data_IF_225618882241
#
_entry.id   IF_225618882241
#
_cell.length_a   1.000
_cell.length_b   1.000
_cell.length_c   1.000
_cell.angle_alpha   90.00
_cell.angle_beta   90.00
_cell.angle_gamma   90.00
#
_symmetry.space_group_name_H-M   'P 1'
#
loop_
_entity.id
_entity.type
_entity.pdbx_description
1 polymer ?
#
# COMPACT_ATOMS: atom_id res chain seq x y z
N UNK A 1 -46.22 -0.16 -30.00
CA UNK A 1 -44.77 -0.13 -29.87
C UNK A 1 -44.46 0.12 -28.20
N UNK A 2 -44.19 -0.28 -27.58
CA UNK A 2 -44.02 -0.20 -26.04
C UNK A 2 -43.06 0.38 -25.88
N UNK A 3 -43.37 1.26 -25.27
CA UNK A 3 -42.47 2.05 -24.22
C UNK A 3 -41.67 1.18 -23.26
N UNK A 4 -40.35 1.49 -23.44
CA UNK A 4 -39.57 0.71 -22.61
C UNK A 4 -39.18 1.71 -21.24
N UNK A 5 -40.28 1.53 -20.05
CA UNK A 5 -40.48 2.26 -18.87
C UNK A 5 -39.11 1.32 -18.06
N UNK A 6 -37.96 1.71 -17.92
CA UNK A 6 -36.77 1.25 -17.01
C UNK A 6 -37.40 0.98 -15.80
N UNK A 7 -37.26 -0.68 -15.54
CA UNK A 7 -37.46 -1.58 -14.68
C UNK A 7 -37.83 -1.42 -13.14
N UNK A 8 -36.40 -0.52 -12.86
CA UNK A 8 -35.84 -0.43 -11.24
C UNK A 8 -37.10 0.85 -10.73
N UNK A 9 -38.58 1.00 -10.88
CA UNK A 9 -39.29 1.24 -10.23
C UNK A 9 -40.38 0.78 -9.08
N UNK A 10 -39.67 -0.88 -9.61
CA UNK A 10 -40.39 -1.46 -8.22
C UNK A 10 -39.24 -1.71 -6.89
N UNK A 11 -40.02 -1.55 -6.11
CA UNK A 11 -39.20 -1.76 -4.62
C UNK A 11 -38.45 -2.95 -4.47
N UNK A 12 -36.91 -3.35 -5.20
CA UNK A 12 -36.21 -4.12 -4.53
C UNK A 12 -36.25 -4.29 -2.90
N UNK A 13 -36.49 -5.55 -2.47
CA UNK A 13 -36.14 -5.98 -0.93
C UNK A 13 -34.49 -6.11 -0.90
N UNK A 14 -33.72 -5.70 0.33
CA UNK A 14 -32.89 -6.05 1.05
C UNK A 14 -32.50 -6.77 1.95
N UNK A 15 -31.98 -7.60 1.85
CA UNK A 15 -31.76 -8.73 2.95
C UNK A 15 -30.36 -8.84 3.61
N UNK A 16 -29.89 -8.44 4.75
CA UNK A 16 -28.98 -8.31 5.25
C UNK A 16 -28.83 -9.27 6.06
N UNK A 17 -26.93 -9.98 5.64
CA UNK A 17 -26.88 -11.46 6.68
C UNK A 17 -25.51 -10.69 7.22
N UNK A 18 -25.12 -10.96 8.16
CA UNK A 18 -23.92 -10.85 9.07
C UNK A 18 -23.38 -11.85 10.29
N UNK A 19 -22.32 -12.49 9.86
CA UNK A 19 -21.77 -13.96 9.96
C UNK A 19 -20.69 -13.05 10.50
N UNK A 20 -19.75 -13.86 11.80
CA UNK A 20 -18.60 -13.33 12.30
C UNK A 20 -17.86 -14.55 11.61
N UNK A 21 -16.44 -13.70 11.31
CA UNK A 21 -15.12 -15.07 10.53
C UNK A 21 -15.11 -15.57 11.49
N UNK A 22 -14.81 -16.75 11.27
CA UNK A 22 -14.44 -18.17 11.50
C UNK A 22 -12.85 -18.38 12.52
N UNK A 23 -12.00 -17.75 12.35
CA UNK A 23 -11.07 -17.88 12.88
C UNK A 23 -11.03 -16.40 14.06
N UNK A 24 -11.40 -15.31 13.76
CA UNK A 24 -11.43 -14.09 14.21
C UNK A 24 -12.81 -13.49 14.51
N UNK A 25 -13.87 -14.04 15.30
CA UNK A 25 -15.35 -13.80 15.17
C UNK A 25 -15.03 -12.18 15.90
N UNK A 26 -13.98 -11.82 17.43
CA UNK A 26 -13.99 -10.95 17.55
C UNK A 26 -13.74 -9.67 16.85
N UNK A 27 -13.09 -10.30 15.80
CA UNK A 27 -12.44 -8.97 15.25
C UNK A 27 -12.77 -8.57 13.90
N UNK A 28 -13.18 -9.85 13.01
CA UNK A 28 -13.74 -9.76 11.60
C UNK A 28 -15.22 -10.49 11.39
N UNK A 29 -16.08 -9.14 10.89
CA UNK A 29 -17.59 -10.08 10.44
C UNK A 29 -17.62 -9.61 8.79
N UNK A 30 -18.38 -10.98 8.28
CA UNK A 30 -18.47 -10.73 6.73
C UNK A 30 -20.22 -9.95 6.95
N UNK A 31 -20.51 -8.62 5.77
CA UNK A 31 -21.57 -8.29 5.83
C UNK A 31 -21.94 -8.56 4.16
N UNK A 32 -23.00 -9.15 4.56
CA UNK A 32 -23.43 -9.20 2.92
C UNK A 32 -24.67 -8.31 3.00
N UNK A 33 -25.72 -8.25 1.51
CA UNK A 33 -26.54 -7.43 1.19
C UNK A 33 -26.78 -8.16 -0.18
N UNK A 34 -28.22 -8.80 0.13
CA UNK A 34 -29.00 -9.38 -0.87
C UNK A 34 -29.54 -8.32 -1.53
N UNK A 35 -30.26 -8.02 -3.00
CA UNK A 35 -31.09 -7.39 -3.48
C UNK A 35 -32.19 -8.35 -4.37
N UNK A 36 -33.45 -8.69 -3.82
CA UNK A 36 -34.49 -9.35 -3.99
C UNK A 36 -35.37 -8.47 -4.56
N UNK A 37 -35.96 -9.17 -6.17
CA UNK A 37 -36.76 -8.27 -6.76
C UNK A 37 -38.28 -9.33 -6.53
N UNK A 38 -39.44 -8.76 -6.24
CA UNK A 38 -40.59 -9.09 -6.19
C UNK A 38 -41.30 -10.70 -6.97
N UNK A 39 -40.60 -10.33 -8.14
CA UNK A 39 -41.14 -11.74 -9.68
C UNK A 39 -40.02 -11.75 -9.90
N UNK A 40 -38.84 -11.56 -10.00
CA UNK A 40 -37.53 -11.91 -10.61
C UNK A 40 -36.06 -12.87 -9.87
N UNK A 41 -37.16 -12.44 -8.58
CA UNK A 41 -35.93 -13.12 -7.41
C UNK A 41 -34.62 -12.33 -7.08
N UNK A 42 -33.34 -13.10 -6.76
CA UNK A 42 -32.17 -12.41 -6.62
C UNK A 42 -31.51 -11.43 -7.96
N UNK A 43 -31.45 -10.36 -7.52
CA UNK A 43 -30.97 -9.36 -8.53
C UNK A 43 -29.69 -8.62 -8.75
N UNK A 44 -28.64 -9.09 -7.52
CA UNK A 44 -27.49 -8.54 -7.06
C UNK A 44 -27.21 -8.53 -5.70
N UNK A 45 -25.87 -9.11 -5.48
CA UNK A 45 -25.20 -8.69 -4.12
C UNK A 45 -24.21 -8.17 -3.58
N UNK A 46 -24.08 -7.53 -2.42
CA UNK A 46 -22.68 -7.05 -2.32
C UNK A 46 -21.84 -7.75 -0.80
N UNK A 47 -20.93 -7.92 -0.90
CA UNK A 47 -20.10 -8.39 -0.01
C UNK A 47 -18.90 -7.55 0.76
N UNK A 48 -19.01 -7.35 1.88
CA UNK A 48 -18.11 -5.89 2.61
C UNK A 48 -17.30 -7.01 3.91
N UNK A 49 -16.18 -6.56 4.81
CA UNK A 49 -15.60 -7.43 5.40
C UNK A 49 -15.62 -6.01 6.71
N UNK A 50 -15.93 -6.07 7.75
CA UNK A 50 -16.38 -5.28 8.89
C UNK A 50 -15.24 -5.60 9.74
N UNK A 51 -14.10 -4.68 9.90
CA UNK A 51 -13.01 -4.43 10.50
C UNK A 51 -12.72 -3.98 11.95
N UNK A 52 -12.51 -4.82 13.01
CA UNK A 52 -12.36 -3.69 14.06
C UNK A 52 -10.59 -3.88 14.36
N UNK A 53 -10.13 -2.95 14.57
CA UNK A 53 -8.74 -2.66 14.60
C UNK A 53 -8.11 -2.98 15.98
N UNK A 54 -9.11 -2.18 16.69
CA UNK A 54 -8.72 -1.52 17.71
C UNK A 54 -8.32 -3.18 18.89
N UNK A 55 -8.72 -3.90 18.14
CA UNK A 55 -8.71 -5.95 19.19
C UNK A 55 -7.88 -6.28 18.51
N UNK A 56 -7.31 -6.06 17.24
CA UNK A 56 -6.07 -7.08 16.87
C UNK A 56 -4.53 -6.49 17.77
N UNK A 57 -4.67 -5.62 18.50
CA UNK A 57 -3.74 -5.36 19.57
C UNK A 57 -1.84 -5.60 18.97
N UNK A 58 -1.93 -5.62 17.92
CA UNK A 58 -0.37 -5.54 17.01
C UNK A 58 -0.08 -6.32 16.11
N UNK A 59 -1.36 -7.28 15.74
CA UNK A 59 -1.66 -8.54 15.46
C UNK A 59 -2.31 -7.75 13.56
N UNK A 60 -2.69 -6.77 13.48
CA UNK A 60 -3.70 -6.09 12.04
C UNK A 60 -2.56 -6.55 10.93
N UNK A 61 -1.65 -6.60 10.93
CA UNK A 61 -0.87 -7.06 9.57
C UNK A 61 -1.11 -8.56 9.32
N UNK A 62 -1.00 -9.54 10.60
CA UNK A 62 -1.24 -10.61 10.41
C UNK A 62 -2.92 -11.18 10.17
N UNK A 63 -3.71 -10.57 10.96
CA UNK A 63 -4.99 -10.91 10.55
C UNK A 63 -5.54 -10.64 9.50
N UNK A 64 -4.82 -9.65 8.35
CA UNK A 64 -5.19 -8.85 7.42
C UNK A 64 -4.44 -10.20 6.01
N UNK A 65 -3.12 -11.02 5.93
CA UNK A 65 -2.64 -11.93 5.43
C UNK A 65 -3.35 -13.08 5.46
N UNK A 66 -4.04 -13.21 6.73
CA UNK A 66 -4.48 -14.81 7.00
C UNK A 66 -6.12 -15.07 6.12
N UNK A 67 -6.82 -13.80 6.30
CA UNK A 67 -7.90 -13.15 5.20
C UNK A 67 -7.93 -13.73 3.55
N UNK A 68 -6.65 -12.54 3.18
CA UNK A 68 -6.79 -12.41 1.83
C UNK A 68 -4.90 -11.42 1.45
N UNK A 69 -4.22 -12.42 0.60
CA UNK A 69 -3.57 -11.45 -0.04
C UNK A 69 -4.10 -9.93 -0.93
N UNK A 70 -5.68 -9.72 -1.04
CA UNK A 70 -5.85 -8.15 -1.08
C UNK A 70 -5.84 -7.48 0.05
N UNK A 71 -6.52 -8.43 1.14
CA UNK A 71 -6.87 -7.74 1.84
C UNK A 71 -5.58 -6.94 2.73
N UNK A 72 -4.12 -8.03 2.24
CA UNK A 72 -3.02 -7.64 2.90
C UNK A 72 -2.38 -6.36 2.21
N UNK A 73 -2.75 -6.16 1.00
CA UNK A 73 -2.20 -5.14 -0.24
C UNK A 73 -3.00 -4.05 0.54
N UNK A 74 -4.43 -4.02 0.98
CA UNK A 74 -5.51 -2.87 1.62
C UNK A 74 -4.55 -2.43 3.27
N UNK A 75 -4.19 -3.11 3.55
CA UNK A 75 -3.81 -2.96 4.94
C UNK A 75 -2.31 -2.25 5.17
N UNK A 76 -1.37 -2.99 4.22
CA UNK A 76 -0.20 -2.61 4.05
C UNK A 76 0.25 -1.27 3.47
N UNK A 77 -0.70 -1.16 2.37
CA UNK A 77 -1.14 0.01 1.27
C UNK A 77 -0.96 0.98 2.57
N UNK A 78 -2.29 1.35 3.07
CA UNK A 78 -2.67 2.39 3.66
C UNK A 78 -2.64 2.66 5.56
N UNK A 79 -2.12 1.45 6.06
CA UNK A 79 -2.08 1.56 7.85
C UNK A 79 -0.62 0.77 7.52
N UNK A 80 -0.32 1.55 8.98
CA UNK A 80 1.10 0.90 9.58
C UNK A 80 0.36 -0.49 10.09
N UNK A 81 1.36 -1.00 10.86
CA UNK A 81 1.20 -2.74 11.64
C UNK A 81 -0.12 -2.25 12.85
N UNK A 82 -0.37 -0.96 13.47
CA UNK A 82 -1.19 -0.85 14.47
C UNK A 82 -3.02 -0.38 13.49
N UNK A 83 -2.74 -0.05 12.66
CA UNK A 83 -3.98 0.04 11.52
C UNK A 83 -4.37 1.47 11.67
N UNK A 84 -3.10 2.03 11.52
CA UNK A 84 -3.12 3.88 12.11
C UNK A 84 -2.90 3.72 10.18
N UNK A 85 -3.31 5.75 9.88
CA UNK A 85 -3.22 5.91 8.37
C UNK A 85 -1.41 6.16 8.51
N UNK A 86 -0.92 5.80 7.38
CA UNK A 86 0.65 5.99 6.98
C UNK A 86 0.53 8.04 6.89
N UNK A 87 1.87 8.03 7.50
CA UNK A 87 2.09 9.52 7.71
C UNK A 87 2.01 9.77 5.92
N UNK A 88 2.78 9.42 5.21
CA UNK A 88 2.83 10.22 3.90
C UNK A 88 1.49 10.02 3.23
N UNK A 89 0.70 9.78 3.33
CA UNK A 89 -0.73 9.87 2.96
C UNK A 89 -1.69 11.37 3.64
N UNK A 90 -1.12 11.89 4.17
CA UNK A 90 -1.39 12.98 5.37
C UNK A 90 -0.44 13.97 5.32
N UNK A 91 0.75 13.75 5.13
CA UNK A 91 1.93 14.93 5.53
C UNK A 91 2.37 15.34 4.31
N UNK A 92 2.94 14.40 3.35
CA UNK A 92 3.58 14.40 2.02
C UNK A 92 2.84 15.43 1.09
N UNK A 93 3.51 16.28 0.68
CA UNK A 93 2.51 17.05 -0.43
C UNK A 93 2.25 16.40 -1.67
N UNK A 94 3.09 15.34 -2.05
CA UNK A 94 2.33 14.61 -3.19
C UNK A 94 1.53 13.02 -3.04
N UNK A 95 1.99 13.01 -2.15
CA UNK A 95 1.54 11.28 -2.08
C UNK A 95 -0.15 11.31 -1.02
N UNK A 96 -0.38 12.51 -0.35
CA UNK A 96 -1.42 13.13 0.30
C UNK A 96 -2.69 13.04 -0.60
N UNK A 97 -2.36 12.86 -2.15
CA UNK A 97 -3.73 12.93 -3.10
C UNK A 97 -4.25 14.50 -3.06
N UNK A 98 -5.80 14.75 -2.62
CA UNK A 98 -6.51 15.68 -2.45
C UNK A 98 -6.07 16.28 -1.35
N UNK A 99 -5.76 15.26 -0.19
CA UNK A 99 -5.63 15.81 1.01
C UNK A 99 -6.82 15.32 2.35
N UNK A 100 -8.41 15.21 1.00
CA UNK A 100 -9.21 15.30 1.82
C UNK A 100 -9.41 14.28 3.39
N UNK A 101 -9.00 13.48 3.35
CA UNK A 101 -8.41 12.49 4.21
C UNK A 101 -7.48 12.68 5.14
N UNK A 102 -7.57 12.19 6.44
CA UNK A 102 -6.58 12.40 7.56
C UNK A 102 -6.76 11.65 8.90
N UNK A 103 -6.16 11.79 10.12
CA UNK A 103 -6.09 10.77 11.02
C UNK A 103 -7.37 10.25 11.82
N UNK A 104 -8.79 11.18 11.08
CA UNK A 104 -10.27 10.57 11.19
C UNK A 104 -10.24 9.07 11.03
N UNK A 105 -9.34 8.53 10.23
CA UNK A 105 -9.24 7.50 9.68
C UNK A 105 -8.69 6.39 10.56
N UNK A 106 -7.79 7.14 11.59
CA UNK A 106 -7.39 5.87 12.92
C UNK A 106 -8.34 5.71 13.91
N UNK A 107 -9.50 6.34 13.70
CA UNK A 107 -10.61 5.81 14.75
C UNK A 107 -11.68 5.27 13.93
N UNK A 108 -12.59 4.35 14.77
CA UNK A 108 -14.00 3.89 14.07
C UNK A 108 -13.59 2.30 13.75
N UNK A 109 -14.44 1.92 13.00
CA UNK A 109 -14.77 0.46 12.18
C UNK A 109 -13.94 0.81 10.66
N UNK A 110 -13.54 -0.19 10.16
CA UNK A 110 -13.28 -0.38 8.16
C UNK A 110 -14.23 -1.32 8.38
N UNK A 111 -15.06 -0.93 7.18
CA UNK A 111 -16.27 -1.58 6.19
C UNK A 111 -14.98 -2.17 4.78
N UNK A 112 -14.63 -2.97 4.49
CA UNK A 112 -13.73 -3.68 3.18
C UNK A 112 -14.85 -3.64 2.30
N UNK A 113 -15.15 -3.70 1.29
CA UNK A 113 -16.13 -4.19 0.17
C UNK A 113 -15.36 -4.75 -0.90
N UNK A 114 -15.11 -6.11 -1.02
CA UNK A 114 -14.60 -6.93 -1.99
C UNK A 114 -15.36 -7.57 -2.97
N UNK A 115 -16.94 -7.53 -3.19
CA UNK A 115 -17.42 -7.78 -4.35
C UNK A 115 -18.85 -7.47 -4.45
N UNK A 116 -19.15 -6.71 -5.38
CA UNK A 116 -20.34 -6.38 -5.82
C UNK A 116 -20.73 -7.16 -7.34
N UNK A 117 -21.43 -7.94 -7.17
CA UNK A 117 -22.18 -8.84 -8.27
C UNK A 117 -23.75 -8.69 -8.49
N UNK A 118 -23.73 -8.40 -9.97
CA UNK A 118 -24.97 -7.97 -10.32
C UNK A 118 -25.25 -8.44 -11.73
N UNK A 119 -26.39 -8.96 -11.99
CA UNK A 119 -26.87 -10.45 -12.76
C UNK A 119 -27.14 -9.91 -14.20
N UNK A 120 -26.71 -10.23 -14.89
CA UNK A 120 -26.57 -9.37 -16.10
C UNK A 120 -28.19 -8.67 -16.93
N UNK A 121 -28.91 -9.14 -16.47
CA UNK A 121 -29.99 -8.96 -17.23
C UNK A 121 -30.27 -7.44 -16.55
N UNK A 122 -29.93 -7.34 -15.01
CA UNK A 122 -30.00 -6.03 -14.51
C UNK A 122 -28.81 -4.80 -14.03
N UNK A 123 -27.88 -5.39 -14.77
CA UNK A 123 -27.09 -4.66 -15.21
C UNK A 123 -27.20 -3.01 -15.64
N UNK A 124 -26.80 -1.75 -15.57
CA UNK A 124 -26.65 -0.50 -15.86
C UNK A 124 -28.35 0.21 -15.58
N UNK A 125 -28.97 -0.76 -14.34
CA UNK A 125 -30.08 0.02 -14.21
C UNK A 125 -30.16 0.89 -12.58
N UNK A 126 -28.97 0.97 -11.84
CA UNK A 126 -28.35 1.63 -10.87
C UNK A 126 -28.69 0.65 -9.37
N UNK A 127 -29.04 -0.61 -9.65
CA UNK A 127 -28.96 -1.82 -8.97
C UNK A 127 -27.36 -1.70 -7.77
N UNK A 128 -26.77 -1.58 -8.20
CA UNK A 128 -25.22 -1.40 -7.53
C UNK A 128 -25.15 -0.07 -6.82
N UNK A 129 -25.54 1.08 -7.06
CA UNK A 129 -25.39 2.43 -6.15
C UNK A 129 -26.52 2.54 -5.27
N UNK A 130 -27.71 1.11 -5.11
CA UNK A 130 -28.56 1.22 -4.28
C UNK A 130 -28.24 0.17 -3.23
N UNK A 131 -27.19 -0.59 -3.87
CA UNK A 131 -26.79 -1.85 -2.83
C UNK A 131 -25.49 -1.09 -1.97
N UNK A 132 -24.83 -0.40 -2.61
CA UNK A 132 -23.64 0.43 -1.65
C UNK A 132 -24.68 1.39 -1.17
N UNK A 133 -25.71 2.10 -1.18
CA UNK A 133 -26.50 2.94 -0.15
C UNK A 133 -27.10 2.47 0.97
N UNK A 134 -27.64 1.19 0.76
CA UNK A 134 -27.93 0.44 1.70
C UNK A 134 -27.07 -0.11 2.45
N UNK A 135 -25.77 -0.71 2.09
CA UNK A 135 -24.72 -0.99 3.45
C UNK A 135 -24.53 0.37 4.06
N UNK A 136 -24.66 1.22 3.34
CA UNK A 136 -24.18 2.57 4.47
C UNK A 136 -25.24 2.44 5.23
N UNK A 137 -26.27 2.61 4.97
CA UNK A 137 -27.44 2.37 5.79
C UNK A 137 -27.86 1.42 6.92
N UNK A 138 -27.93 0.05 6.61
CA UNK A 138 -28.55 -0.66 7.38
C UNK A 138 -26.69 -1.35 8.52
N UNK A 139 -25.40 -0.89 8.13
CA UNK A 139 -24.32 -0.69 8.67
C UNK A 139 -24.72 0.48 9.85
N UNK A 140 -25.03 1.74 9.70
CA UNK A 140 -25.49 2.97 10.51
C UNK A 140 -26.24 3.11 11.51
N UNK A 141 -27.42 1.87 11.14
CA UNK A 141 -28.98 1.93 11.65
C UNK A 141 -28.16 0.68 13.06
N UNK A 142 -27.29 -0.11 12.61
CA UNK A 142 -26.85 -1.60 13.63
C UNK A 142 -26.18 -0.72 14.31
N UNK A 143 -24.88 0.11 14.31
CA UNK A 143 -24.09 0.79 15.21
C UNK A 143 -23.93 1.82 14.95
N UNK A 144 -24.83 2.97 15.44
CA UNK A 144 -24.69 4.75 15.26
C UNK A 144 -23.45 5.06 16.11
N UNK A 145 -22.59 4.50 16.77
CA UNK A 145 -21.33 4.67 17.47
C UNK A 145 -19.89 3.99 16.83
N UNK A 146 -20.31 3.09 15.94
CA UNK A 146 -19.29 2.62 14.96
C UNK A 146 -18.17 3.54 13.92
N UNK A 147 -18.88 5.00 13.95
CA UNK A 147 -17.84 5.46 12.89
C UNK A 147 -17.37 5.07 11.54
N UNK A 148 -18.33 4.47 11.72
CA UNK A 148 -17.54 3.42 10.02
C UNK A 148 -17.31 4.03 8.97
N UNK A 149 -16.06 3.62 8.36
CA UNK A 149 -15.42 4.12 7.19
C UNK A 149 -15.80 2.93 6.22
N UNK A 150 -16.14 2.77 4.78
CA UNK A 150 -16.28 2.32 3.85
C UNK A 150 -14.89 2.33 3.06
N UNK A 151 -14.18 1.24 2.91
CA UNK A 151 -13.07 1.64 1.52
C UNK A 151 -13.39 -0.07 0.24
N UNK A 152 -12.64 0.34 -0.80
CA UNK A 152 -12.99 -0.25 -1.82
C UNK A 152 -11.41 -0.24 -2.76
N UNK A 153 -11.06 -1.30 -3.49
CA UNK A 153 -10.70 -1.28 -4.28
C UNK A 153 -11.74 -1.97 -5.63
N UNK A 154 -11.43 -0.31 -6.47
CA UNK A 154 -11.93 -0.55 -7.76
C UNK A 154 -11.46 -1.01 -9.00
N UNK A 155 -11.15 -2.72 -8.66
CA UNK A 155 -10.64 -3.47 -9.51
C UNK A 155 -11.71 -4.74 -10.15
N UNK A 156 -11.73 -5.06 -11.45
CA UNK A 156 -12.38 -6.66 -11.74
C UNK A 156 -12.10 -7.87 -10.84
N UNK A 157 -13.14 -8.45 -9.94
CA UNK A 157 -12.57 -9.66 -9.97
C UNK A 157 -12.37 -10.96 -10.30
N UNK A 158 -13.25 -10.55 -11.74
CA UNK A 158 -13.16 -11.47 -12.82
C UNK A 158 -11.83 -11.45 -13.58
N UNK A 159 -10.81 -12.41 -13.71
CA UNK A 159 -9.78 -12.63 -14.43
C UNK A 159 -10.44 -12.54 -16.18
N UNK A 160 -10.61 -11.88 -16.50
CA UNK A 160 -10.93 -11.78 -18.73
C UNK A 160 -9.52 -11.79 -19.19
N UNK A 161 -9.67 -12.99 -20.00
CA UNK A 161 -8.52 -13.06 -20.74
C UNK A 161 -8.47 -12.61 -21.68
N UNK A 162 -9.12 -11.34 -22.01
CA UNK A 162 -9.17 -10.02 -23.35
C UNK A 162 -8.64 -8.75 -22.10
N UNK A 163 -7.74 -8.02 -22.43
CA UNK A 163 -7.22 -6.92 -21.76
C UNK A 163 -8.14 -5.66 -21.86
N UNK A 164 -8.43 -5.45 -23.04
CA UNK A 164 -9.47 -4.37 -23.81
C UNK A 164 -10.68 -4.64 -22.77
N UNK A 165 -11.50 -5.94 -22.43
CA UNK A 165 -12.86 -6.25 -21.57
C UNK A 165 -12.55 -5.77 -20.01
N UNK A 166 -11.23 -5.63 -19.70
CA UNK A 166 -10.74 -5.93 -18.55
C UNK A 166 -10.61 -4.26 -18.20
N UNK A 167 -10.12 -3.49 -19.22
CA UNK A 167 -9.73 -2.07 -19.08
C UNK A 167 -11.54 -1.56 -18.80
N UNK A 168 -12.36 -1.89 -19.88
CA UNK A 168 -13.55 -1.89 -19.81
C UNK A 168 -13.75 -1.88 -18.49
N UNK A 169 -13.86 -3.26 -18.16
CA UNK A 169 -14.68 -2.93 -16.44
C UNK A 169 -14.23 -2.97 -15.30
N UNK A 170 -13.11 -2.13 -15.43
CA UNK A 170 -12.37 -1.26 -14.22
C UNK A 170 -13.07 0.06 -14.14
N UNK A 171 -12.84 0.39 -15.18
CA UNK A 171 -13.57 1.82 -15.62
C UNK A 171 -14.98 1.94 -15.24
N UNK A 172 -15.72 0.71 -15.31
CA UNK A 172 -17.27 0.70 -14.98
C UNK A 172 -16.84 1.05 -13.34
N UNK A 173 -16.40 0.23 -12.75
CA UNK A 173 -15.98 -0.34 -11.61
C UNK A 173 -15.12 1.24 -10.68
N UNK A 174 -14.35 1.75 -11.03
CA UNK A 174 -13.78 3.22 -10.91
C UNK A 174 -15.56 4.40 -11.08
N UNK A 175 -16.24 4.19 -11.99
CA UNK A 175 -17.08 5.15 -12.34
C UNK A 175 -18.47 4.67 -11.37
N UNK A 176 -18.66 3.74 -10.95
CA UNK A 176 -19.65 3.44 -9.86
C UNK A 176 -19.48 3.75 -8.44
N UNK A 177 -17.82 3.69 -7.82
CA UNK A 177 -17.51 4.26 -6.92
C UNK A 177 -17.85 5.61 -6.32
N UNK A 178 -16.70 6.43 -7.82
CA UNK A 178 -16.75 8.21 -8.04
C UNK A 178 -18.17 8.64 -8.08
N UNK A 179 -19.32 7.85 -8.68
CA UNK A 179 -20.47 8.41 -8.41
C UNK A 179 -21.56 8.10 -7.27
N UNK A 180 -20.90 7.19 -6.47
CA UNK A 180 -21.64 7.31 -4.77
C UNK A 180 -20.29 7.63 -4.11
N UNK A 181 -19.48 9.04 -4.44
CA UNK A 181 -19.42 9.59 -3.65
C UNK A 181 -17.80 8.71 -2.42
N UNK A 182 -17.23 7.53 -3.17
CA UNK A 182 -16.14 7.39 -2.67
C UNK A 182 -14.97 8.32 -3.66
N UNK A 183 -14.23 8.79 -2.84
CA UNK A 183 -12.98 9.17 -2.92
C UNK A 183 -11.68 8.68 -2.90
N UNK A 184 -10.36 8.73 -3.81
CA UNK A 184 -8.85 8.28 -3.35
C UNK A 184 -8.47 8.64 -2.33
N UNK A 185 -8.03 7.56 -1.42
CA UNK A 185 -7.11 7.91 -0.49
C UNK A 185 -5.46 7.77 -0.67
N UNK A 186 -5.33 9.38 -1.24
CA UNK A 186 -4.02 9.86 -1.14
C UNK A 186 -3.46 8.98 -2.75
N UNK A 187 -2.80 9.16 -3.59
CA UNK A 187 -2.34 8.74 -4.39
C UNK A 187 -2.26 6.78 -4.85
N UNK A 188 -3.09 6.07 -4.01
CA UNK A 188 -3.13 4.92 -4.20
C UNK A 188 -4.40 4.28 -4.51
N UNK A 189 -4.14 3.24 -4.93
CA UNK A 189 -5.48 2.10 -5.85
C UNK A 189 -6.58 2.07 -4.82
N UNK A 190 -6.78 3.02 -3.47
CA UNK A 190 -7.83 2.76 -3.05
C UNK A 190 -9.01 3.75 -2.77
N UNK A 191 -9.96 3.39 -2.80
CA UNK A 191 -11.17 4.67 -2.29
C UNK A 191 -11.64 4.22 -1.06
N UNK A 192 -12.02 5.86 -0.39
CA UNK A 192 -12.96 5.67 0.58
C UNK A 192 -14.07 6.31 0.60
N UNK A 193 -15.21 5.87 1.66
CA UNK A 193 -16.61 6.52 1.80
C UNK A 193 -16.55 6.68 3.16
N UNK A 194 -16.85 8.48 3.55
CA UNK A 194 -17.85 8.42 5.13
C UNK A 194 -19.13 8.88 4.84
N UNK A 195 -20.04 8.45 5.62
CA UNK A 195 -21.60 8.87 6.15
C UNK A 195 -21.68 10.34 5.89
N UNK A 196 -20.96 10.95 6.73
CA UNK A 196 -20.77 12.45 7.23
C UNK A 196 -20.93 13.10 5.68
N UNK A 197 -22.55 13.67 6.11
CA UNK A 197 -22.20 14.80 4.75
C UNK A 197 -21.17 16.10 4.62
N UNK A 198 -20.77 16.54 5.63
CA UNK A 198 -20.38 17.49 5.62
C UNK A 198 -18.77 17.18 5.67
N UNK A 199 -18.41 16.49 5.16
CA UNK A 199 -16.74 15.84 5.29
C UNK A 199 -16.15 16.11 3.50
N UNK A 200 -14.66 16.69 3.86
CA UNK A 200 -14.31 17.19 2.77
C UNK A 200 -14.49 16.81 0.99
N UNK A 201 -14.02 15.29 1.45
CA UNK A 201 -14.24 14.26 0.62
C UNK A 201 -15.78 13.92 -0.05
N UNK A 202 -16.73 14.56 0.86
CA UNK A 202 -18.59 14.08 0.28
C UNK A 202 -18.71 15.60 -1.02
N UNK A 203 -17.74 17.05 -0.26
CA UNK A 203 -18.02 18.37 -1.38
C UNK A 203 -16.93 18.33 -2.42
N UNK A 204 -16.27 16.73 -2.60
CA UNK A 204 -15.08 16.96 -3.57
C UNK A 204 -16.34 16.50 -4.84
N UNK A 205 -16.28 17.47 -5.74
CA UNK A 205 -16.50 17.02 -6.90
C UNK A 205 -15.41 15.96 -8.01
N UNK A 206 -16.04 15.03 -8.44
CA UNK A 206 -15.49 13.67 -8.94
C UNK A 206 -14.60 14.11 -10.27
N UNK A 207 -14.02 15.11 -11.17
CA UNK A 207 -13.33 15.71 -11.43
C UNK A 207 -12.22 16.74 -10.98
N UNK A 208 -12.20 16.36 -9.79
CA UNK A 208 -11.17 17.20 -8.78
C UNK A 208 -11.06 15.92 -8.01
N UNK A 209 -11.04 14.68 -8.27
CA UNK A 209 -10.14 13.66 -7.60
C UNK A 209 -9.27 13.19 -8.23
N UNK A 210 -8.36 12.69 -7.43
CA UNK A 210 -6.49 12.46 -7.74
C UNK A 210 -6.65 11.18 -8.55
N UNK A 211 -6.07 11.48 -9.97
CA UNK A 211 -5.82 9.74 -10.66
C UNK A 211 -5.07 9.24 -9.83
N UNK A 212 -4.64 7.87 -10.64
CA UNK A 212 -4.04 6.99 -10.08
C UNK A 212 -2.60 7.17 -11.11
N UNK A 213 -1.44 7.22 -10.07
CA UNK A 213 -0.18 7.31 -10.77
C UNK A 213 -0.02 6.27 -12.17
N UNK A 214 -0.28 5.35 -11.64
CA UNK A 214 0.16 3.84 -12.78
C UNK A 214 -0.56 3.92 -13.95
N UNK A 215 -1.16 5.09 -14.72
CA UNK A 215 -1.57 4.81 -16.49
C UNK A 215 -0.56 4.79 -16.85
N UNK A 216 0.23 4.72 -16.93
CA UNK A 216 1.80 4.81 -18.32
C UNK A 216 2.24 3.31 -17.61
N UNK A 217 2.09 2.73 -16.85
CA UNK A 217 2.86 1.84 -16.41
C UNK A 217 1.79 0.52 -16.62
N UNK A 218 1.74 -0.66 -17.80
CA UNK A 218 0.76 -1.71 -17.74
C UNK A 218 1.12 -2.49 -16.61
N UNK A 219 0.06 -2.58 -15.60
CA UNK A 219 -0.43 -3.43 -14.26
C UNK A 219 -0.33 -4.79 -14.70
N UNK A 220 0.12 -5.20 -16.04
CA UNK A 220 0.31 -7.14 -16.05
C UNK A 220 1.71 -7.33 -15.75
N UNK A 221 2.90 -6.99 -15.51
CA UNK A 221 3.69 -7.39 -14.55
C UNK A 221 2.60 -7.23 -12.88
N UNK A 222 2.14 -8.83 -12.87
CA UNK A 222 1.70 -8.60 -11.11
C UNK A 222 3.38 -7.89 -10.45
N UNK A 223 2.41 -7.41 -9.66
CA UNK A 223 3.07 -7.16 -8.50
C UNK A 223 2.96 -8.79 -8.16
N UNK A 224 4.56 -9.13 -7.82
CA UNK A 224 5.21 -10.18 -7.49
C UNK A 224 3.95 -10.21 -5.95
N UNK A 225 2.65 -10.89 -6.01
CA UNK A 225 2.32 -11.34 -4.25
C UNK A 225 3.65 -11.75 -4.24
N UNK A 226 4.27 -11.88 -2.28
CA UNK A 226 5.85 -12.66 -1.83
C UNK A 226 5.15 -13.93 -2.42
N UNK A 227 6.64 -13.99 -3.05
CA UNK A 227 6.84 -14.82 -3.72
C UNK A 227 6.26 -16.31 -3.90
N UNK A 228 5.51 -16.76 -4.46
CA UNK A 228 4.79 -17.83 -4.44
C UNK A 228 5.78 -19.00 -5.04
N UNK A 229 6.56 -19.61 -3.55
CA UNK A 229 7.37 -20.57 -3.71
C UNK A 229 6.52 -22.14 -3.96
N UNK A 230 7.14 -22.54 -5.27
CA UNK A 230 6.46 -23.54 -6.29
C UNK A 230 6.94 -24.80 -5.75
N UNK A 231 6.57 -25.22 -4.97
CA UNK A 231 7.17 -26.60 -4.62
C UNK A 231 6.89 -28.20 -5.82
N UNK A 232 7.71 -27.83 -6.02
CA UNK A 232 7.35 -29.63 -7.11
C UNK A 232 8.48 -30.79 -6.29
N UNK A 233 7.39 -31.13 -6.87
CA UNK A 233 7.89 -32.76 -6.37
C UNK A 233 8.89 -33.40 -7.13
N UNK A 234 9.72 -33.67 -7.34
CA UNK A 234 10.93 -34.71 -7.96
C UNK A 234 11.05 -36.11 -7.93
N UNK A 235 11.12 -36.48 -8.64
CA UNK A 235 10.64 -38.09 -9.22
C UNK A 235 11.17 -39.23 -8.26
N UNK A 236 12.03 -38.50 -7.20
CA UNK A 236 12.46 -39.31 -6.03
C UNK A 236 11.90 -39.13 -4.86
N UNK A 237 11.11 -38.32 -4.96
CA UNK A 237 10.25 -38.16 -3.94
C UNK A 237 10.67 -37.04 -2.66
N UNK A 238 11.67 -35.78 -3.48
CA UNK A 238 12.49 -34.73 -2.70
C UNK A 238 11.37 -33.47 -3.48
N UNK A 239 11.06 -32.35 -2.48
CA UNK A 239 10.43 -31.50 -2.93
C UNK A 239 11.58 -30.08 -2.89
N UNK A 240 11.56 -29.78 -4.23
CA UNK A 240 12.05 -28.59 -4.81
C UNK A 240 11.79 -27.27 -4.75
N UNK A 241 12.10 -26.30 -4.20
CA UNK A 241 11.68 -24.73 -4.24
C UNK A 241 12.47 -24.53 -5.67
N UNK A 242 11.51 -24.43 -6.88
CA UNK A 242 12.23 -23.59 -7.90
C UNK A 242 11.26 -22.32 -7.91
N UNK A 243 11.77 -21.53 -8.37
CA UNK A 243 11.10 -20.06 -8.41
C UNK A 243 11.35 -19.69 -10.14
N UNK A 244 10.79 -20.64 -10.97
CA UNK A 244 11.30 -20.79 -12.68
C UNK A 244 10.80 -19.60 -13.28
N UNK A 245 10.01 -18.90 -12.73
CA UNK A 245 9.61 -17.34 -13.14
C UNK A 245 10.45 -16.16 -12.25
N UNK A 246 11.23 -16.46 -11.43
CA UNK A 246 11.99 -15.22 -11.14
C UNK A 246 13.69 -15.21 -12.23
N UNK A 247 13.50 -16.69 -12.26
CA UNK A 247 15.00 -16.92 -13.11
C UNK A 247 14.77 -16.47 -14.73
N UNK A 248 13.45 -16.85 -14.84
CA UNK A 248 13.12 -16.37 -16.41
C UNK A 248 12.71 -14.71 -16.07
N UNK A 249 12.56 -14.15 -15.49
CA UNK A 249 12.18 -12.66 -15.38
C UNK A 249 13.39 -11.95 -14.90
N UNK A 250 14.88 -12.32 -14.00
CA UNK A 250 16.31 -11.80 -14.22
C UNK A 250 16.52 -11.69 -15.70
N UNK A 251 16.42 -13.30 -16.06
CA UNK A 251 17.41 -13.43 -17.78
C UNK A 251 16.55 -12.32 -18.44
N UNK A 252 14.80 -12.19 -18.47
CA UNK A 252 14.79 -10.88 -19.34
C UNK A 252 15.02 -9.76 -19.03
N UNK A 253 15.16 -9.35 -17.20
CA UNK A 253 15.33 -8.26 -16.91
C UNK A 253 17.05 -7.82 -17.54
N UNK A 254 17.86 -8.93 -17.64
CA UNK A 254 19.30 -8.83 -17.57
C UNK A 254 19.63 -8.17 -19.24
N UNK A 255 18.66 -9.24 -20.10
CA UNK A 255 18.63 -8.45 -21.40
C UNK A 255 18.29 -7.44 -21.93
N UNK A 256 17.17 -6.70 -21.39
CA UNK A 256 16.76 -5.87 -21.99
C UNK A 256 16.79 -4.42 -20.75
N UNK A 257 16.99 -4.30 -19.60
CA UNK A 257 17.99 -3.43 -18.56
C UNK A 257 19.46 -3.81 -18.04
N UNK A 258 20.00 -4.00 -19.18
CA UNK A 258 22.08 -4.87 -17.78
C UNK A 258 22.24 -3.83 -17.20
N UNK A 259 22.05 -2.54 -16.81
CA UNK A 259 22.56 -1.32 -16.29
C UNK A 259 21.77 -1.87 -14.95
N UNK A 260 20.53 -2.18 -14.98
CA UNK A 260 19.45 -1.75 -13.69
C UNK A 260 20.29 -3.69 -13.09
N UNK A 261 20.30 -4.51 -13.80
CA UNK A 261 20.61 -5.81 -13.28
C UNK A 261 22.03 -5.84 -13.01
N UNK A 262 22.86 -5.24 -13.69
CA UNK A 262 23.93 -5.05 -12.73
C UNK A 262 24.16 -4.24 -11.38
N UNK A 263 23.28 -3.74 -11.41
CA UNK A 263 23.19 -2.45 -10.37
C UNK A 263 22.31 -3.50 -9.15
N UNK A 264 21.18 -4.40 -9.29
CA UNK A 264 20.48 -5.06 -8.76
C UNK A 264 21.72 -6.56 -7.98
N UNK A 265 22.56 -6.67 -8.87
CA UNK A 265 23.10 -7.92 -8.72
C UNK A 265 24.35 -7.34 -7.53
N UNK A 266 24.14 -6.19 -7.12
CA UNK A 266 25.54 -5.57 -6.71
C UNK A 266 26.67 -5.85 -7.27
N UNK A 267 27.01 -6.56 -8.41
CA UNK A 267 28.58 -6.88 -8.68
C UNK A 267 29.16 -6.13 -9.91
N UNK A 268 30.32 -5.28 -9.66
CA UNK A 268 30.85 -4.56 -10.28
C UNK A 268 30.10 -3.64 -10.58
N UNK A 269 28.90 -3.23 -10.25
CA UNK A 269 28.40 -2.00 -10.38
C UNK A 269 28.72 -0.77 -10.99
N UNK A 270 29.95 0.04 -9.79
CA UNK A 270 30.39 0.97 -10.47
C UNK A 270 31.17 1.17 -11.91
N UNK A 271 31.46 -0.17 -12.36
CA UNK A 271 32.35 -0.30 -13.90
C UNK A 271 31.38 -0.34 -14.71
N UNK A 272 30.22 -0.98 -13.91
CA UNK A 272 29.05 -1.35 -14.88
C UNK A 272 28.41 0.52 -15.44
N UNK A 273 28.15 1.52 -14.57
CA UNK A 273 28.03 2.56 -14.56
C UNK A 273 28.93 3.52 -15.45
N UNK A 274 29.88 3.49 -15.08
CA UNK A 274 31.05 4.02 -15.52
C UNK A 274 31.05 3.62 -17.29
N UNK A 275 31.12 2.46 -17.35
CA UNK A 275 31.06 1.99 -18.51
C UNK A 275 29.95 2.04 -19.83
N UNK A 276 28.94 2.13 -18.77
CA UNK A 276 27.40 2.66 -19.68
C UNK A 276 27.49 4.10 -19.98
N UNK A 277 28.31 4.52 -18.38
CA UNK A 277 28.22 6.19 -19.27
C UNK A 277 28.91 6.40 -20.35
N UNK A 278 30.12 6.07 -20.10
CA UNK A 278 31.27 6.11 -21.54
C UNK A 278 30.86 5.95 -23.14
N UNK A 279 29.64 4.88 -22.83
CA UNK A 279 29.77 4.03 -24.00
C UNK A 279 28.13 5.22 -24.54
N UNK A 280 26.88 5.09 -23.79
CA UNK A 280 26.10 5.78 -23.74
C UNK A 280 25.32 6.51 -22.70
N UNK A 281 25.78 7.76 -22.32
CA UNK A 281 25.57 8.69 -21.66
C UNK A 281 23.89 8.35 -21.39
N UNK A 282 23.00 8.31 -21.96
CA UNK A 282 21.70 8.26 -21.79
C UNK A 282 21.39 6.64 -20.60
N UNK A 283 21.83 5.64 -21.19
CA UNK A 283 21.73 4.87 -20.13
C UNK A 283 21.61 5.10 -18.41
N UNK A 284 22.29 5.67 -18.27
CA UNK A 284 22.31 6.03 -16.51
C UNK A 284 21.18 6.67 -16.33
N UNK A 285 19.70 7.24 -17.53
CA UNK A 285 18.73 7.38 -16.42
C UNK A 285 17.69 6.66 -17.43
N UNK A 286 17.70 5.66 -18.00
CA UNK A 286 17.55 4.57 -18.64
C UNK A 286 16.44 4.13 -17.59
N UNK A 287 14.98 3.86 -18.31
CA UNK A 287 13.95 3.31 -16.85
C UNK A 287 13.57 2.15 -17.45
N UNK A 288 13.30 1.18 -16.55
CA UNK A 288 12.89 -0.45 -16.77
C UNK A 288 10.95 -0.16 -16.84
N UNK A 289 11.14 -1.36 -16.60
CA UNK A 289 9.55 -1.22 -17.50
C UNK A 289 8.55 -1.11 -16.01
N UNK A 290 8.85 -0.80 -15.09
CA UNK A 290 8.62 0.09 -14.08
C UNK A 290 8.75 1.05 -13.48
N UNK A 291 9.04 1.74 -14.76
CA UNK A 291 9.29 3.23 -14.61
C UNK A 291 10.95 3.93 -13.35
N UNK A 292 11.10 2.54 -13.25
CA UNK A 292 12.65 2.98 -12.06
C UNK A 292 14.02 3.22 -13.08
N UNK A 293 14.32 5.08 -12.99
CA UNK A 293 15.59 5.07 -12.91
C UNK A 293 16.89 4.13 -12.38
N UNK A 294 18.26 3.99 -12.94
CA UNK A 294 19.49 3.11 -12.57
C UNK A 294 19.82 4.05 -10.73
N UNK A 295 18.84 5.18 -10.85
CA UNK A 295 18.82 5.80 -9.48
C UNK A 295 18.00 5.32 -8.17
N UNK A 296 16.49 4.46 -8.88
CA UNK A 296 15.86 3.76 -7.99
C UNK A 296 16.11 2.23 -7.87
N UNK A 297 16.80 1.91 -8.60
CA UNK A 297 17.26 0.70 -8.71
C UNK A 297 18.32 0.38 -7.75
N UNK A 298 19.34 1.25 -7.24
CA UNK A 298 20.26 1.27 -6.29
C UNK A 298 19.86 1.73 -5.52
N UNK A 299 18.90 2.11 -4.97
CA UNK A 299 17.84 2.44 -3.56
C UNK A 299 17.26 0.98 -3.60
N UNK A 300 16.83 0.61 -4.46
CA UNK A 300 15.95 -0.98 -4.16
C UNK A 300 16.93 -1.94 -3.68
N UNK A 301 17.82 -2.28 -4.13
CA UNK A 301 19.01 -3.25 -4.16
C UNK A 301 19.69 -2.55 -2.47
N UNK A 302 19.51 -1.36 -2.04
CA UNK A 302 20.65 -1.11 -0.80
C UNK A 302 21.88 -1.27 -1.41
N UNK A 303 22.14 -0.37 -2.72
CA UNK A 303 23.48 -0.59 -3.11
C UNK A 303 24.26 1.14 -3.32
N UNK A 304 25.32 0.77 -2.22
CA UNK A 304 25.41 2.40 -1.71
C UNK A 304 26.86 2.78 -3.20
N UNK A 305 27.13 1.77 -3.32
CA UNK A 305 28.42 2.17 -4.52
C UNK A 305 28.16 2.36 -5.69
N UNK A 306 26.83 2.00 -5.87
CA UNK A 306 26.02 2.22 -7.47
C UNK A 306 25.71 3.61 -6.88
N UNK A 307 25.19 3.90 -5.96
CA UNK A 307 24.71 5.23 -5.57
C UNK A 307 25.35 6.43 -5.88
N UNK A 308 26.63 6.03 -5.06
CA UNK A 308 27.73 7.08 -4.94
C UNK A 308 28.20 7.59 -6.24
N UNK A 309 28.35 6.35 -7.15
CA UNK A 309 29.01 6.67 -8.78
C UNK A 309 28.26 7.16 -9.47
N UNK A 310 26.53 7.07 -9.32
CA UNK A 310 25.48 7.46 -10.05
C UNK A 310 25.60 9.08 -9.34
N UNK A 311 25.83 9.36 -8.44
CA UNK A 311 25.63 11.46 -8.01
C UNK A 311 26.71 11.53 -8.25
N UNK A 312 27.88 11.01 -8.41
CA UNK A 312 29.51 11.56 -8.62
C UNK A 312 29.23 11.63 -10.26
N UNK A 313 28.72 11.04 -11.05
CA UNK A 313 28.55 11.79 -12.46
C UNK A 313 28.65 12.64 -12.93
N UNK A 314 29.22 13.43 -13.68
CA UNK A 314 29.00 15.28 -14.14
C UNK A 314 28.09 15.63 -14.20
N UNK A 315 27.65 16.93 -14.11
CA UNK A 315 26.25 17.52 -14.03
C UNK A 315 25.22 17.22 -15.43
N UNK A 316 26.39 17.07 -16.83
CA UNK A 316 25.61 16.62 -17.77
C UNK A 316 24.86 15.71 -18.51
N UNK A 317 25.37 14.41 -17.11
CA UNK A 317 24.63 13.43 -16.93
C UNK A 317 23.35 13.72 -16.71
N UNK A 318 22.60 14.49 -15.83
CA UNK A 318 21.60 14.96 -15.53
C UNK A 318 21.06 13.50 -14.77
N UNK A 319 21.49 12.93 -13.80
CA UNK A 319 21.06 12.11 -13.41
C UNK A 319 20.64 12.77 -11.64
N UNK A 320 21.13 13.73 -10.84
CA UNK A 320 20.36 14.55 -10.19
C UNK A 320 18.78 15.09 -10.20
N UNK A 321 18.20 15.17 -11.70
CA UNK A 321 17.20 15.56 -12.25
C UNK A 321 16.14 14.52 -11.83
N UNK A 322 16.49 12.93 -11.64
CA UNK A 322 15.79 11.93 -11.50
C UNK A 322 15.76 11.54 -9.71
N UNK A 323 16.54 12.40 -9.05
CA UNK A 323 15.81 12.73 -7.36
C UNK A 323 14.76 13.05 -7.31
N UNK A 324 14.36 13.84 -7.93
CA UNK A 324 12.49 14.32 -8.04
C UNK A 324 11.72 13.82 -8.66
N UNK A 325 12.67 12.47 -9.50
CA UNK A 325 11.14 11.47 -10.68
C UNK A 325 10.77 11.16 -9.85
N UNK A 326 9.44 11.03 -10.31
CA UNK A 326 8.17 10.10 -9.51
C UNK A 326 7.60 9.29 -10.84
N UNK A 327 8.21 9.15 -11.66
CA UNK A 327 7.64 8.42 -13.21
C UNK A 327 8.27 6.76 -12.93
N UNK A 328 7.60 6.09 -11.83
CA UNK A 328 7.90 4.49 -11.82
C UNK A 328 6.29 4.09 -11.25
N UNK A 329 6.13 3.35 -11.24
CA UNK A 329 5.41 2.47 -10.70
C UNK A 329 4.61 2.92 -9.17
N UNK A 330 5.31 3.29 -8.25
CA UNK A 330 5.10 3.72 -6.53
C UNK A 330 4.94 4.82 -6.51
N UNK A 331 5.00 5.50 -7.96
CA UNK A 331 4.81 7.44 -7.74
C UNK A 331 5.86 7.96 -6.92
N UNK A 332 6.59 6.97 -6.70
CA UNK A 332 8.03 7.82 -5.57
C UNK A 332 8.92 8.33 -5.91
N UNK A 333 9.82 9.25 -5.66
CA UNK A 333 11.55 9.76 -5.18
C UNK A 333 12.04 9.15 -5.00
N UNK A 334 13.31 8.76 -4.88
CA UNK A 334 14.37 7.44 -4.64
C UNK A 334 14.36 8.03 -3.03
N UNK A 335 14.40 9.08 -2.49
CA UNK A 335 14.36 9.32 -0.91
C UNK A 335 13.18 8.74 -0.42
N UNK A 336 12.16 9.09 -1.15
CA UNK A 336 10.88 8.37 -0.43
C UNK A 336 10.55 6.37 -0.86
N UNK A 337 11.28 5.97 -1.70
CA UNK A 337 11.11 4.65 -1.81
C UNK A 337 12.41 4.56 -0.95
N UNK A 338 13.63 4.60 -0.63
CA UNK A 338 14.59 4.32 0.74
C UNK A 338 13.47 4.39 1.84
N UNK A 339 12.90 5.43 2.34
CA UNK A 339 12.14 5.40 3.19
C UNK A 339 11.01 4.26 3.03
N UNK A 340 10.41 4.03 2.11
CA UNK A 340 9.81 3.18 2.23
C UNK A 340 10.03 1.39 2.44
N UNK A 341 11.29 0.96 1.42
CA UNK A 341 11.98 0.01 1.95
C UNK A 341 12.65 0.17 3.15
N UNK A 342 13.18 1.08 3.96
CA UNK A 342 13.59 0.92 4.99
C UNK A 342 12.46 0.11 6.39
N UNK A 343 11.33 0.79 6.48
CA UNK A 343 10.43 0.31 7.17
C UNK A 343 9.37 -0.78 6.42
N UNK A 344 9.13 -1.13 5.43
CA UNK A 344 8.66 -2.47 4.96
C UNK A 344 10.04 -3.29 5.16
N UNK A 345 11.38 -3.83 5.53
CA UNK A 345 11.42 -4.03 5.76
C UNK A 345 11.76 -4.65 7.46
N UNK A 346 11.80 -3.17 8.03
CA UNK A 346 11.32 -3.76 9.45
C UNK A 346 10.25 -4.33 9.81
N UNK A 347 9.14 -3.87 9.33
CA UNK A 347 7.61 -4.72 9.77
C UNK A 347 7.68 -5.99 9.11
N UNK A 348 8.43 -6.46 8.16
CA UNK A 348 8.69 -7.79 7.65
C UNK A 348 9.60 -8.67 8.70
N UNK A 349 10.50 -7.89 9.05
CA UNK A 349 11.67 -8.58 10.08
C UNK A 349 10.97 -8.53 11.45
N UNK A 350 9.71 -8.17 12.10
CA UNK A 350 8.88 -8.21 13.36
C UNK A 350 7.64 -9.36 12.81
N UNK A 351 7.50 -9.61 11.77
CA UNK A 351 6.11 -10.16 11.31
C UNK A 351 6.78 -11.83 11.34
N UNK A 352 7.85 -11.80 10.42
CA UNK A 352 8.97 -13.16 10.59
C UNK A 352 9.46 -13.65 11.61
N UNK A 353 9.11 -12.95 12.72
CA UNK A 353 9.37 -13.13 14.36
C UNK A 353 11.19 -13.01 13.83
N UNK A 354 11.64 -12.53 13.07
CA UNK A 354 12.87 -12.39 13.41
C UNK A 354 13.97 -11.53 14.37
N UNK A 355 14.98 -11.30 14.72
CA UNK A 355 15.71 -10.26 15.45
C UNK A 355 16.30 -9.57 14.75
N UNK A 356 15.04 -8.27 14.84
CA UNK A 356 15.42 -6.57 13.81
C UNK A 356 16.37 -5.95 14.20
N UNK A 357 17.75 -6.48 13.85
CA UNK A 357 19.07 -5.47 14.71
C UNK A 357 18.80 -4.01 14.42
N UNK A 358 17.70 -3.59 13.49
CA UNK A 358 17.58 -2.07 12.88
C UNK A 358 17.82 -2.02 11.43
N UNK A 359 17.93 -0.59 11.01
CA UNK A 359 18.63 -0.45 9.63
C UNK A 359 19.79 -0.44 9.14
N UNK A 360 20.20 -1.16 8.09
CA UNK A 360 21.96 -1.02 7.80
C UNK A 360 22.21 0.15 7.68
N UNK A 361 23.43 0.06 7.73
CA UNK A 361 24.47 1.37 7.89
C UNK A 361 24.34 2.05 6.36
N UNK A 362 24.29 1.07 5.45
CA UNK A 362 24.40 1.40 3.86
C UNK A 362 22.91 2.12 3.37
N UNK A 363 21.83 1.61 3.92
CA UNK A 363 20.76 1.96 3.56
C UNK A 363 19.96 3.46 4.77
N UNK A 364 20.65 3.84 5.17
CA UNK A 364 20.66 5.42 6.02
C UNK A 364 21.64 5.82 5.51
N UNK A 365 22.88 5.45 5.16
CA UNK A 365 23.84 6.49 4.28
C UNK A 365 23.59 6.98 2.81
N UNK A 366 22.49 5.74 2.41
CA UNK A 366 22.16 6.00 1.43
C UNK A 366 20.78 7.49 1.43
N UNK A 367 19.84 6.84 2.81
CA UNK A 367 18.65 7.72 2.43
C UNK A 367 19.43 9.13 2.84
N UNK A 368 20.17 9.38 3.58
CA UNK A 368 20.89 10.76 3.98
C UNK A 368 21.79 11.11 2.93
N UNK A 369 22.30 10.78 1.99
CA UNK A 369 22.84 10.96 0.44
C UNK A 369 21.85 11.77 -0.23
N UNK A 370 21.06 11.12 -0.67
CA UNK A 370 19.60 11.67 -1.66
C UNK A 370 19.19 12.49 -0.63
N UNK A 371 18.96 12.35 0.43
CA UNK A 371 18.56 13.91 1.38
C UNK A 371 19.19 14.85 1.14
N UNK A 372 20.27 15.00 1.15
CA UNK A 372 21.63 16.03 0.71
C UNK A 372 21.14 16.54 -0.70
N UNK A 373 21.54 15.44 -1.14
CA UNK A 373 21.06 15.68 -3.00
C UNK A 373 20.37 16.32 -3.55
N UNK A 374 18.85 15.77 -3.06
CA UNK A 374 17.78 16.22 -3.21
C UNK A 374 17.41 17.43 -2.51
N UNK A 375 18.21 18.34 -2.11
CA UNK A 375 18.24 20.08 -0.84
C UNK A 375 17.21 19.72 -0.22
N UNK A 376 17.22 18.93 0.86
CA UNK A 376 16.91 18.50 2.12
C UNK A 376 17.65 17.92 3.01
N UNK A 377 19.23 18.57 3.31
CA UNK A 377 20.48 18.13 4.27
C UNK A 377 19.49 18.18 5.45
N UNK A 378 20.37 17.00 6.05
CA UNK A 378 20.32 16.60 7.93
C UNK A 378 20.67 17.84 8.26
N UNK A 379 20.44 17.85 9.34
CA UNK A 379 21.63 18.88 10.69
C UNK A 379 22.58 18.24 10.43
N UNK A 380 22.11 17.14 10.84
CA UNK A 380 22.96 15.93 12.14
C UNK A 380 24.23 15.66 10.92
N UNK A 381 25.42 15.18 11.23
CA UNK A 381 26.59 15.12 10.65
C UNK A 381 26.34 13.62 10.43
N UNK A 382 27.00 13.13 9.26
CA UNK A 382 26.42 11.81 8.56
C UNK A 382 26.62 10.25 9.62
N UNK A 383 27.96 10.52 10.20
CA UNK A 383 27.44 9.41 11.25
C UNK A 383 26.81 9.93 12.27
N UNK A 384 26.29 10.92 13.00
CA UNK A 384 25.33 11.08 13.99
C UNK A 384 23.61 10.75 13.27
N UNK A 385 23.37 11.00 12.38
CA UNK A 385 21.89 10.57 11.31
C UNK A 385 22.39 9.21 11.71
N UNK A 386 22.71 8.43 11.09
CA UNK A 386 23.12 6.83 11.19
C UNK A 386 22.72 6.55 12.44
N UNK A 387 23.72 7.04 13.51
CA UNK A 387 23.28 6.48 14.64
C UNK A 387 21.77 6.63 15.05
N UNK A 388 21.10 8.03 15.41
CA UNK A 388 20.50 8.64 15.75
C UNK A 388 18.79 7.55 15.13
N UNK A 389 18.85 6.99 13.43
CA UNK A 389 17.99 6.21 12.84
C UNK A 389 18.27 4.98 12.79
N UNK A 390 18.91 4.69 13.57
CA UNK A 390 19.46 3.09 13.43
C UNK A 390 18.12 2.31 13.84
N UNK A 391 17.05 2.49 14.93
CA UNK A 391 15.61 2.35 15.10
C UNK A 391 14.90 2.47 14.48
N UNK A 392 14.82 3.29 13.43
CA UNK A 392 13.66 3.47 12.83
C UNK A 392 13.23 4.97 13.61
N UNK A 393 13.28 5.85 14.49
CA UNK A 393 12.75 6.65 15.19
C UNK A 393 13.14 8.00 14.78
N UNK A 394 12.06 9.08 14.35
CA UNK A 394 12.68 10.24 13.80
C UNK A 394 11.95 11.56 14.31
N UNK A 395 11.63 11.63 15.34
CA UNK A 395 11.29 12.25 16.34
C UNK A 395 12.70 13.29 16.60
N UNK A 396 13.80 12.91 16.78
CA UNK A 396 14.88 13.66 17.02
C UNK A 396 15.15 13.91 18.69
N UNK A 397 13.89 13.59 19.33
CA UNK A 397 14.22 13.40 20.92
C UNK A 397 14.39 12.17 21.77
N UNK A 398 14.63 10.76 20.86
CA UNK A 398 14.98 9.59 21.78
C UNK A 398 16.15 9.39 21.62
N UNK A 399 16.88 9.08 22.75
CA UNK A 399 17.91 9.04 22.81
C UNK A 399 18.90 8.05 21.78
N UNK A 400 19.78 7.78 20.78
CA UNK A 400 20.04 6.94 20.34
C UNK A 400 19.19 6.22 19.29
N UNK A 401 17.85 7.17 19.30
CA UNK A 401 16.97 6.92 17.88
C UNK A 401 15.99 5.49 18.39
N UNK A 402 16.30 5.30 19.96
CA UNK A 402 14.89 4.22 20.47
C UNK A 402 14.48 4.46 21.97
N UNK A 403 15.29 4.77 22.46
CA UNK A 403 15.00 5.34 24.23
C UNK A 403 14.29 7.04 24.13
N UNK A 404 12.60 6.33 23.58
CA UNK A 404 12.04 7.80 24.28
C UNK A 404 12.26 8.26 25.69
N UNK A 405 11.79 10.11 25.98
CA UNK A 405 11.49 10.46 27.34
C UNK A 405 10.71 9.53 28.13
N UNK A 406 9.73 9.35 27.86
CA UNK A 406 8.26 8.72 28.28
C UNK A 406 9.12 6.99 28.97
N UNK A 407 9.63 6.75 28.56
CA UNK A 407 10.40 5.34 28.00
C UNK A 407 11.33 5.16 29.40
N UNK A 408 12.29 6.38 29.00
CA UNK A 408 13.33 6.88 30.25
C UNK A 408 12.10 6.90 31.76
N UNK A 409 11.51 7.98 31.23
CA UNK A 409 10.86 8.28 32.61
C UNK A 409 10.09 7.23 33.16
N UNK A 410 9.61 6.16 32.82
CA UNK A 410 9.19 5.02 33.46
C UNK A 410 10.07 4.19 33.45
N UNK A 411 11.17 4.04 32.88
CA UNK A 411 12.81 2.85 33.41
C UNK A 411 13.28 3.70 35.05
N UNK A 412 12.93 4.91 34.66
CA UNK A 412 13.94 5.27 36.00
C UNK A 412 12.97 5.58 37.15
N UNK A 413 11.35 6.01 36.69
CA UNK A 413 10.27 5.39 38.19
C UNK A 413 10.12 4.16 38.89
N UNK A 414 10.41 2.96 37.99
CA UNK A 414 10.75 1.48 38.78
C UNK A 414 12.05 1.41 39.42
N UNK A 415 12.63 2.29 39.04
CA UNK A 415 14.32 2.14 39.80
C UNK A 415 14.01 2.93 41.04
N UNK A 416 13.56 4.06 41.56
CA UNK A 416 12.93 4.54 42.63
C UNK A 416 12.20 4.06 43.33
N UNK A 417 11.06 3.23 42.97
CA UNK A 417 10.22 2.43 43.40
C UNK A 417 10.73 1.23 43.92
N UNK A 418 11.69 0.92 43.27
CA UNK A 418 13.07 -0.41 43.79
C UNK A 418 14.01 0.11 45.14
N UNK A 419 14.64 0.77 44.86
CA UNK A 419 15.76 2.00 45.81
C UNK A 419 14.46 2.22 47.03
N UNK A 420 13.14 2.52 46.96
CA UNK A 420 12.56 2.54 48.18
C UNK A 420 12.29 1.49 49.30
N UNK A 421 12.15 -0.28 48.64
CA UNK A 421 11.67 -1.00 48.79
C UNK A 421 12.96 -1.70 49.47
N UNK A 422 14.29 -1.21 48.59
CA UNK A 422 15.71 -1.71 49.40
C UNK A 422 15.97 -1.38 50.80
N UNK A 423 15.49 0.48 51.08
CA UNK A 423 15.94 0.89 52.43
C UNK A 423 14.89 1.00 52.98
N UNK A 424 13.76 -0.03 53.32
CA UNK A 424 12.60 -0.21 53.95
C UNK A 424 13.14 -1.28 54.62
N UNK A 425 14.04 -2.23 54.55
CA UNK A 425 13.77 -3.72 55.28
C UNK A 425 15.15 -3.79 56.10
#
# INVERSE_FOLDING_TARGET
>A
MATHIPLFHQKCNYRLAVVPHMDHPDILQHVSIKAVHPTQGGVGEIRALQIRRDWCRGDFFDIMDDESDELFSFASTLFDKYGRLRKELIENAYLRGTGVWGRELDDGVLLYIFDINIKENFRRQGVASHLLQELVLSTAARDANANAKFFAWPLPTIHLDNEDQWRDQREIARALFSQNHFRRVGRTDFVAYVPQAAHPSRLLPNENDVGIYHEPFDTNTPFGPAHITTVSLLSDGTCSAHDDQAEAADTQMQATYPLHHAIRAKKNSEDAIKGAYTLLPALVRERDDHGFTPLHAAVSATNLAALQTLLSLPAISNVTEDLHSRENIMGRTPLELCKQEMRDAMERAERAHVEWEGHSTDTLRIAFLLGRASGHPSPLPEDAYIVSRKWGCTCGRCTAGWLSARMQYRLMSKHCQSFVIENMV
#
